data_IF_162613668801
#
_entry.id   IF_162613668801
#
_cell.length_a   1.000
_cell.length_b   1.000
_cell.length_c   1.000
_cell.angle_alpha   90.00
_cell.angle_beta   90.00
_cell.angle_gamma   90.00
#
_symmetry.space_group_name_H-M   'P 1'
#
loop_
_entity.id
_entity.type
_entity.pdbx_description
1 polymer ?
#
# COMPACT_ATOMS: atom_id res chain seq x y z
N UNK A 1 1.48 20.87 -21.43
CA UNK A 1 1.60 19.63 -21.75
C UNK A 1 2.39 18.56 -20.27
N UNK A 2 1.64 17.75 -19.53
CA UNK A 2 2.00 17.20 -18.25
C UNK A 2 2.70 15.83 -18.94
N UNK A 3 4.56 15.68 -18.83
CA UNK A 3 5.00 14.36 -19.43
C UNK A 3 4.65 13.75 -18.17
N UNK A 4 3.20 12.61 -18.93
CA UNK A 4 3.16 11.44 -18.06
C UNK A 4 4.52 10.24 -18.75
N UNK A 5 4.88 10.00 -17.51
CA UNK A 5 6.23 8.80 -17.67
C UNK A 5 5.04 7.80 -17.27
N UNK A 6 5.96 7.13 -18.24
CA UNK A 6 5.49 5.43 -18.25
C UNK A 6 5.53 4.66 -17.09
N UNK A 7 5.22 3.91 -16.54
CA UNK A 7 5.06 3.44 -15.09
C UNK A 7 6.24 2.82 -14.86
N UNK A 8 6.59 1.57 -15.84
CA UNK A 8 7.72 0.87 -16.15
C UNK A 8 9.16 1.77 -15.82
N UNK A 9 9.04 3.03 -16.14
CA UNK A 9 10.54 4.05 -16.07
C UNK A 9 10.35 4.34 -14.83
N UNK A 10 9.54 4.30 -13.82
CA UNK A 10 9.73 5.20 -12.85
C UNK A 10 10.35 4.22 -11.26
N UNK A 11 11.10 4.81 -10.44
CA UNK A 11 11.94 4.80 -9.63
C UNK A 11 11.19 4.23 -8.53
N UNK A 12 10.71 2.91 -8.45
CA UNK A 12 9.89 2.36 -7.09
C UNK A 12 10.54 2.41 -5.71
N UNK A 13 11.89 3.05 -5.42
CA UNK A 13 12.14 3.42 -3.96
C UNK A 13 12.18 4.74 -4.27
N UNK A 14 11.78 5.62 -4.78
CA UNK A 14 11.21 6.81 -4.34
C UNK A 14 9.27 7.06 -4.56
N UNK A 15 9.10 6.69 -5.45
CA UNK A 15 7.39 6.77 -6.15
C UNK A 15 6.90 5.53 -4.81
N UNK A 16 6.88 4.48 -4.86
CA UNK A 16 5.95 3.46 -4.76
C UNK A 16 5.60 3.84 -3.32
N UNK A 17 6.85 4.03 -2.12
CA UNK A 17 6.29 4.46 -0.80
C UNK A 17 5.85 5.69 -0.77
N UNK A 18 6.66 6.83 -1.57
CA UNK A 18 5.17 7.99 -1.52
C UNK A 18 3.70 7.65 -1.64
N UNK A 19 3.38 7.30 -3.02
CA UNK A 19 1.94 7.12 -3.02
C UNK A 19 1.40 5.72 -1.92
N UNK A 20 2.23 4.95 -1.15
CA UNK A 20 1.35 4.52 -0.12
C UNK A 20 1.46 5.43 1.28
N UNK A 21 2.40 6.09 1.22
CA UNK A 21 1.92 7.15 2.34
C UNK A 21 0.69 8.29 1.88
N UNK A 22 0.75 8.35 1.07
CA UNK A 22 -1.17 8.81 0.45
C UNK A 22 -2.37 7.90 0.64
N UNK A 23 -1.88 6.61 1.02
CA UNK A 23 -3.35 5.78 1.56
C UNK A 23 -3.98 6.18 2.58
N UNK A 24 -3.48 7.38 3.47
CA UNK A 24 -4.11 8.24 4.71
C UNK A 24 -5.11 9.16 4.47
N UNK A 25 -4.87 9.48 3.48
CA UNK A 25 -5.84 10.62 2.57
C UNK A 25 -6.87 10.28 2.17
N UNK A 26 -7.84 11.37 2.58
CA UNK A 26 -9.79 11.04 2.72
C UNK A 26 -10.29 11.99 1.82
N UNK A 27 -9.58 13.29 1.40
CA UNK A 27 -10.27 14.11 0.70
C UNK A 27 -9.17 14.24 -1.02
N UNK A 28 -11.03 14.05 -1.24
CA UNK A 28 -10.76 14.44 -3.15
C UNK A 28 -9.79 15.90 -3.43
N UNK A 29 -8.76 15.64 -4.27
CA UNK A 29 -8.48 14.23 -5.26
C UNK A 29 -7.19 13.73 -5.09
N UNK A 30 -6.99 13.79 -3.81
CA UNK A 30 -5.14 13.33 -3.50
C UNK A 30 -5.65 11.48 -2.93
N UNK A 31 -6.88 11.44 -2.24
CA UNK A 31 -7.31 9.77 -1.97
C UNK A 31 -7.55 9.27 -3.38
N UNK A 32 -7.90 10.17 -4.26
CA UNK A 32 -8.40 9.23 -5.66
C UNK A 32 -6.72 8.87 -6.38
N UNK A 33 -5.96 9.86 -6.29
CA UNK A 33 -4.47 9.62 -7.17
C UNK A 33 -3.77 9.09 -6.40
N UNK A 34 -3.67 8.78 -5.08
CA UNK A 34 -3.27 7.99 -3.99
C UNK A 34 -3.30 6.48 -4.53
N UNK A 35 -4.58 5.92 -4.65
CA UNK A 35 -5.01 4.82 -4.87
C UNK A 35 -5.10 4.00 -5.89
N UNK A 36 -5.03 4.86 -6.98
CA UNK A 36 -5.34 4.70 -8.21
C UNK A 36 -2.94 4.56 -8.77
N UNK A 37 -2.92 5.61 -8.52
CA UNK A 37 -0.94 5.32 -8.42
C UNK A 37 -0.59 4.25 -7.55
N UNK A 38 -0.85 3.91 -6.69
CA UNK A 38 -0.47 2.32 -5.72
C UNK A 38 -1.15 1.45 -6.89
N UNK A 39 -2.30 1.26 -7.10
CA UNK A 39 -2.75 -0.16 -8.51
C UNK A 39 -1.98 -0.36 -9.19
N UNK A 40 -1.80 1.47 -10.40
CA UNK A 40 -1.21 0.93 -11.44
C UNK A 40 0.78 0.88 -11.05
N UNK A 41 1.28 1.09 -10.19
CA UNK A 41 2.52 0.28 -9.91
C UNK A 41 2.56 -0.92 -9.64
N UNK A 42 1.68 -1.51 -8.68
CA UNK A 42 1.31 -2.68 -8.19
C UNK A 42 1.13 -3.47 -8.98
N UNK A 43 0.05 -3.66 -10.09
CA UNK A 43 -0.11 -4.14 -11.32
C UNK A 43 1.14 -4.26 -12.38
N UNK A 44 2.14 -3.12 -12.65
CA UNK A 44 2.97 -3.22 -13.63
C UNK A 44 4.60 -3.16 -13.25
N UNK A 45 4.55 -2.90 -11.73
CA UNK A 45 6.03 -2.91 -11.59
C UNK A 45 6.79 -4.64 -11.46
N UNK A 46 6.26 -5.45 -11.78
CA UNK A 46 6.79 -6.27 -11.34
C UNK A 46 8.27 -7.01 -10.86
N UNK A 47 9.12 -7.16 -10.89
CA UNK A 47 10.27 -7.44 -10.43
C UNK A 47 10.66 -6.17 -9.44
N UNK A 48 9.77 -4.77 -9.81
CA UNK A 48 10.75 -3.84 -8.74
C UNK A 48 9.76 -3.43 -7.76
N UNK A 49 8.85 -4.40 -7.44
CA UNK A 49 7.93 -4.47 -6.07
C UNK A 49 9.26 -4.78 -4.85
N UNK A 50 9.56 -6.16 -5.21
CA UNK A 50 10.48 -7.16 -4.19
C UNK A 50 11.03 -5.83 -3.61
N UNK A 51 12.16 -5.35 -4.04
CA UNK A 51 13.53 -4.55 -3.26
C UNK A 51 12.94 -3.48 -2.67
N UNK A 52 11.79 -2.74 -2.62
CA UNK A 52 10.89 -1.43 -1.60
C UNK A 52 9.98 -2.35 -0.78
N UNK A 53 9.39 -3.56 -0.68
CA UNK A 53 8.54 -3.70 0.45
C UNK A 53 9.23 -3.48 1.78
N UNK A 54 11.02 -3.00 2.58
CA UNK A 54 10.95 -2.42 3.56
C UNK A 54 10.44 -1.29 3.82
N UNK A 55 10.74 -0.46 2.74
CA UNK A 55 9.89 0.79 3.01
C UNK A 55 8.65 1.16 2.75
N UNK A 56 7.65 0.25 2.28
CA UNK A 56 6.34 0.38 2.74
C UNK A 56 6.09 0.02 3.95
N UNK A 57 6.51 -0.75 4.92
CA UNK A 57 6.11 -1.23 6.28
C UNK A 57 6.08 -0.21 7.12
N UNK A 58 6.23 1.55 7.13
CA UNK A 58 6.10 2.35 7.97
C UNK A 58 4.82 2.87 7.45
N UNK A 59 4.46 3.60 6.00
CA UNK A 59 3.47 3.95 5.39
C UNK A 59 2.58 3.12 5.57
N UNK A 60 2.17 1.91 5.60
CA UNK A 60 1.52 0.49 5.88
C UNK A 60 1.28 0.70 7.16
N UNK A 61 1.63 0.76 8.12
CA UNK A 61 1.44 0.83 9.89
C UNK A 61 0.86 2.42 9.46
N UNK A 62 1.34 3.13 9.39
CA UNK A 62 0.71 4.51 9.53
C UNK A 62 -0.49 4.62 9.63
N UNK A 63 -1.10 3.96 8.22
CA UNK A 63 -2.44 4.22 7.40
C UNK A 63 -2.98 3.46 8.20
N UNK A 64 -3.13 1.72 8.68
CA UNK A 64 -3.68 1.64 9.30
C UNK A 64 -3.80 2.00 10.86
N UNK A 65 -2.74 2.31 11.57
CA UNK A 65 -3.12 3.39 12.96
C UNK A 65 -3.49 4.83 12.58
N UNK A 66 -4.73 5.16 11.57
CA UNK A 66 -5.43 6.27 11.40
C UNK A 66 -6.70 5.53 12.00
N UNK A 67 -7.07 4.59 12.40
CA UNK A 67 -8.21 3.87 13.08
C UNK A 67 -9.72 4.61 12.49
N UNK A 68 -9.10 5.02 10.99
CA UNK A 68 -10.45 5.36 10.12
C UNK A 68 -11.25 3.93 9.65
N UNK A 69 -11.90 3.67 9.17
CA UNK A 69 -12.63 2.29 8.70
C UNK A 69 -12.33 2.28 7.31
N UNK A 70 -12.95 3.66 6.57
CA UNK A 70 -12.32 3.70 5.01
C UNK A 70 -10.91 3.69 4.46
N UNK A 71 -9.73 4.09 5.56
CA UNK A 71 -8.51 3.90 4.82
C UNK A 71 -7.96 2.53 5.53
N UNK A 72 -8.49 2.09 6.16
CA UNK A 72 -7.76 0.59 6.93
C UNK A 72 -8.70 -0.19 5.49
N UNK A 73 -9.96 -0.18 5.29
CA UNK A 73 -10.69 -1.29 4.39
C UNK A 73 -9.68 -0.80 3.01
N UNK A 74 -9.57 0.07 2.71
CA UNK A 74 -8.12 0.49 1.44
C UNK A 74 -7.35 0.07 1.94
N UNK A 75 -6.80 0.13 2.99
CA UNK A 75 -5.18 -0.57 2.88
C UNK A 75 -5.15 -1.76 3.10
N UNK A 76 -6.47 -2.19 3.19
CA UNK A 76 -6.31 -4.36 3.54
C UNK A 76 -6.31 -4.67 1.80
N UNK A 77 -7.15 -3.87 1.06
CA UNK A 77 -7.71 -4.04 -0.17
C UNK A 77 -6.12 -3.96 -0.92
N UNK A 78 -5.23 -2.95 -0.87
CA UNK A 78 -3.56 -2.94 -1.34
C UNK A 78 -2.98 -3.61 -0.96
N UNK A 79 -2.68 -4.04 0.41
CA UNK A 79 -2.03 -5.25 1.22
C UNK A 79 -2.46 -6.35 0.12
N UNK A 80 -3.77 -6.83 -0.22
CA UNK A 80 -4.24 -8.36 -1.08
C UNK A 80 -3.76 -8.28 -1.91
N UNK A 81 -3.60 -6.70 -3.22
CA UNK A 81 -2.77 -6.71 -4.24
C UNK A 81 -1.49 -6.53 -4.09
N UNK A 82 -0.88 -6.11 -3.01
CA UNK A 82 0.55 -6.25 -2.56
C UNK A 82 1.57 -7.59 -2.57
N UNK A 83 0.43 -8.85 -2.11
CA UNK A 83 1.21 -10.18 -2.15
C UNK A 83 1.30 -10.62 -3.04
N UNK A 84 0.26 -10.43 -4.06
CA UNK A 84 -0.12 -11.01 -5.63
C UNK A 84 0.78 -10.45 -6.68
N UNK A 85 1.11 -9.01 -6.13
CA UNK A 85 1.77 -8.27 -7.24
C UNK A 85 3.16 -9.02 -7.76
N UNK A 86 3.72 -10.09 -7.20
CA UNK A 86 5.01 -10.54 -7.38
C UNK A 86 5.78 -11.33 -6.94
N UNK A 87 6.47 -11.99 -7.37
CA UNK A 87 7.33 -13.16 -6.90
C UNK A 87 8.18 -12.98 -6.14
N UNK A 88 7.71 -13.90 -4.59
CA UNK A 88 8.40 -13.65 -3.53
C UNK A 88 7.37 -12.85 -2.49
N UNK A 89 6.81 -11.83 -3.02
CA UNK A 89 6.46 -10.53 -2.83
C UNK A 89 5.67 -10.71 -0.76
N UNK A 90 4.97 -11.90 -0.72
CA UNK A 90 4.31 -12.67 0.56
C UNK A 90 5.01 -13.17 1.13
N UNK A 91 6.21 -13.59 0.66
CA UNK A 91 7.38 -14.00 1.52
C UNK A 91 8.32 -13.16 2.14
N UNK A 92 8.48 -11.83 1.45
CA UNK A 92 9.22 -10.94 1.76
C UNK A 92 8.36 -10.19 3.25
N UNK A 93 7.15 -10.07 3.24
CA UNK A 93 6.48 -9.48 4.18
C UNK A 93 6.48 -10.26 5.43
N UNK A 94 6.79 -11.52 5.89
CA UNK A 94 6.88 -11.96 6.58
C UNK A 94 7.52 -11.90 8.40
N UNK A 95 8.77 -11.11 7.70
CA UNK A 95 9.11 -10.33 9.07
C UNK A 95 8.90 -9.25 9.74
N UNK A 96 7.70 -8.76 8.73
CA UNK A 96 7.30 -7.65 8.92
C UNK A 96 5.45 -7.38 9.78
N UNK A 97 4.81 -8.57 9.84
CA UNK A 97 3.71 -9.16 10.25
C UNK A 97 4.01 -8.51 11.79
N UNK A 98 4.71 -8.45 12.49
CA UNK A 98 4.72 -7.73 14.25
C UNK A 98 4.27 -6.48 14.12
N UNK A 99 4.55 -6.02 12.77
CA UNK A 99 4.41 -4.16 12.86
C UNK A 99 3.14 -3.81 12.22
N UNK A 100 2.08 -4.68 11.21
CA UNK A 100 1.49 -4.58 10.73
C UNK A 100 0.07 -4.93 11.37
N UNK A 101 0.38 -6.34 11.72
CA UNK A 101 -1.05 -7.18 12.14
C UNK A 101 -1.39 -6.66 13.45
N UNK A 102 -1.01 -6.01 14.48
CA UNK A 102 -1.46 -5.91 15.71
C UNK A 102 -2.50 -4.93 15.88
N UNK A 103 -2.62 -4.06 15.07
CA UNK A 103 -3.63 -3.23 15.13
C UNK A 103 -5.14 -3.69 14.60
N UNK A 104 -5.21 -4.79 13.62
CA UNK A 104 -6.32 -5.47 12.87
C UNK A 104 -6.96 -6.20 13.56
N UNK A 105 -6.15 -6.27 15.07
CA UNK A 105 -6.89 -7.16 16.07
C UNK A 105 -7.84 -6.36 16.49
N UNK A 106 -7.98 -5.06 16.91
CA UNK A 106 -9.23 -3.91 17.15
C UNK A 106 -10.71 -4.37 16.30
N UNK A 107 -10.16 -4.67 14.96
CA UNK A 107 -10.90 -4.30 13.95
C UNK A 107 -11.80 -5.58 13.63
N UNK A 108 -11.03 -7.20 14.01
CA UNK A 108 -11.35 -8.31 13.69
C UNK A 108 -12.58 -8.86 13.88
N UNK A 109 -13.54 -8.34 14.73
CA UNK A 109 -14.79 -8.74 15.40
C UNK A 109 -15.96 -7.42 14.99
N UNK A 110 -15.56 -6.77 14.16
CA UNK A 110 -16.59 -5.54 13.99
C UNK A 110 -17.47 -5.76 12.48
N UNK A 111 -17.59 -6.94 12.40
CA UNK A 111 -18.40 -7.54 11.09
C UNK A 111 -20.30 -7.83 11.92
N UNK A 112 -20.18 -7.47 13.44
CA UNK A 112 -21.51 -7.87 14.25
C UNK A 112 -22.04 -5.98 14.15
N UNK A 113 -22.39 -5.57 13.29
CA UNK A 113 -23.98 -4.59 13.21
C UNK A 113 -24.10 -4.54 11.60
#
# INVERSE_FOLDING_TARGET
MVKQVEIEKLDYHHYLPLFFDGLRETVHPYEFFARQGVNDMLEHGGPKILPVIPQLIIPIKNALNTRNRQVICTTLKVLQHLVVSGDMVGEALVPYYRQILPILNIFKNMNSE
#
